data_IF_045260519351
#
_entry.id   IF_045260519351
#
_cell.length_a   1.000
_cell.length_b   1.000
_cell.length_c   1.000
_cell.angle_alpha   90.00
_cell.angle_beta   90.00
_cell.angle_gamma   90.00
#
_symmetry.space_group_name_H-M   'P 1'
#
loop_
_entity.id
_entity.type
_entity.pdbx_description
1 polymer ?
#
# COMPACT_ATOMS: atom_id res chain seq x y z
N UNK A 1 -21.69 -0.58 -4.13
CA UNK A 1 -21.25 0.79 -4.35
C UNK A 1 -20.43 1.29 -5.97
N UNK A 2 -20.34 0.56 -6.60
CA UNK A 2 -19.93 0.87 -7.92
C UNK A 2 -21.05 0.99 -9.00
N UNK A 3 -22.27 0.25 -8.91
CA UNK A 3 -23.43 0.21 -9.71
C UNK A 3 -24.59 1.72 -9.00
N UNK A 4 -23.90 2.00 -7.98
CA UNK A 4 -24.56 3.27 -7.52
C UNK A 4 -23.89 5.09 -8.00
N UNK A 5 -22.28 4.38 -7.79
CA UNK A 5 -21.76 5.30 -8.92
C UNK A 5 -21.85 5.44 -10.11
N UNK A 6 -22.06 4.52 -10.76
CA UNK A 6 -22.21 4.58 -12.50
C UNK A 6 -23.61 4.86 -12.37
N UNK A 7 -24.89 4.79 -11.52
CA UNK A 7 -26.06 5.39 -11.73
C UNK A 7 -25.83 6.81 -11.67
N UNK A 8 -25.41 7.30 -10.33
CA UNK A 8 -25.03 8.79 -10.01
C UNK A 8 -24.69 9.68 -11.32
N UNK A 9 -23.31 8.98 -11.60
CA UNK A 9 -22.80 10.03 -12.77
C UNK A 9 -23.18 10.12 -14.10
N UNK A 10 -24.15 9.03 -14.74
CA UNK A 10 -24.86 8.64 -15.90
C UNK A 10 -25.86 9.67 -15.57
N UNK A 11 -26.60 9.87 -14.31
CA UNK A 11 -28.09 10.33 -14.41
C UNK A 11 -28.01 11.85 -13.81
N UNK A 12 -26.97 12.01 -13.34
CA UNK A 12 -26.84 13.38 -12.66
C UNK A 12 -25.12 13.60 -13.37
N UNK A 13 -24.39 14.16 -14.26
CA UNK A 13 -23.19 14.57 -14.53
C UNK A 13 -22.26 15.63 -13.70
N UNK A 14 -23.05 16.07 -13.23
CA UNK A 14 -22.81 17.50 -11.98
C UNK A 14 -22.91 17.02 -10.51
N UNK A 15 -23.45 15.80 -10.27
CA UNK A 15 -23.18 15.11 -8.99
C UNK A 15 -21.44 14.65 -8.95
N UNK A 16 -20.26 14.85 -8.65
CA UNK A 16 -19.01 14.21 -8.52
C UNK A 16 -18.98 14.50 -7.22
N UNK A 17 -19.45 14.55 -5.81
CA UNK A 17 -19.36 13.79 -4.62
C UNK A 17 -20.20 13.30 -3.82
N UNK A 18 -19.82 12.47 -3.44
CA UNK A 18 -20.43 11.60 -2.40
C UNK A 18 -20.26 12.49 -0.71
N UNK A 19 -21.18 12.46 -0.07
CA UNK A 19 -21.05 12.90 1.33
C UNK A 19 -21.63 11.50 2.58
N UNK A 20 -20.68 11.68 3.08
CA UNK A 20 -21.87 10.20 4.52
C UNK A 20 -20.94 10.74 5.81
N UNK A 21 -22.02 10.59 6.78
CA UNK A 21 -21.55 10.31 8.16
C UNK A 21 -21.22 8.52 7.80
N UNK A 22 -20.13 8.20 8.96
CA UNK A 22 -19.66 6.85 8.92
C UNK A 22 -19.35 6.82 10.90
N UNK A 23 -20.31 5.78 11.19
CA UNK A 23 -20.14 5.52 12.74
C UNK A 23 -18.35 5.05 12.42
N UNK A 24 -17.78 4.90 14.03
CA UNK A 24 -16.58 4.17 14.01
C UNK A 24 -16.62 2.73 13.62
N UNK A 25 -17.44 2.43 13.16
CA UNK A 25 -17.29 1.25 12.43
C UNK A 25 -17.17 1.17 11.01
N UNK A 26 -18.02 2.07 10.34
CA UNK A 26 -18.38 1.91 9.15
C UNK A 26 -17.23 2.90 8.55
N UNK A 27 -16.57 3.45 9.08
CA UNK A 27 -15.19 4.17 8.60
C UNK A 27 -14.19 3.23 7.88
N UNK A 28 -14.13 2.00 8.29
CA UNK A 28 -13.38 1.09 7.29
C UNK A 28 -13.71 0.74 6.26
N UNK A 29 -15.61 0.44 5.93
CA UNK A 29 -16.07 -0.06 5.07
C UNK A 29 -15.90 1.18 4.49
N UNK A 30 -16.55 2.34 4.47
CA UNK A 30 -16.45 3.56 3.37
C UNK A 30 -14.92 3.81 3.05
N UNK A 31 -13.89 3.64 3.64
CA UNK A 31 -12.34 3.96 3.12
C UNK A 31 -11.97 2.93 2.01
N UNK A 32 -12.72 1.81 2.22
CA UNK A 32 -12.52 0.63 0.99
C UNK A 32 -13.40 0.76 -0.75
N UNK A 33 -14.37 1.68 0.12
CA UNK A 33 -15.54 2.15 -0.98
C UNK A 33 -14.85 3.46 -1.71
N UNK A 34 -13.84 3.52 -1.58
CA UNK A 34 -12.76 5.25 -2.16
C UNK A 34 -13.47 6.77 -1.21
N UNK A 35 -13.73 6.44 -0.08
CA UNK A 35 -13.93 7.42 0.87
C UNK A 35 -13.09 7.64 1.42
N UNK A 36 -12.77 9.42 2.03
CA UNK A 36 -11.70 9.78 2.27
C UNK A 36 -12.22 10.63 3.44
N UNK A 37 -11.28 11.20 4.64
CA UNK A 37 -11.78 11.67 5.42
C UNK A 37 -11.30 13.38 5.32
N UNK A 38 -11.12 13.95 4.04
CA UNK A 38 -10.58 14.61 3.72
C UNK A 38 -11.45 15.34 3.06
N UNK A 39 -12.11 16.51 3.23
CA UNK A 39 -13.42 17.03 2.63
C UNK A 39 -13.05 18.30 1.56
N UNK A 40 -13.00 17.89 0.15
CA UNK A 40 -12.70 18.86 -0.99
C UNK A 40 -14.02 19.78 -0.86
N UNK A 41 -15.18 19.47 -1.23
CA UNK A 41 -16.03 19.90 -1.88
C UNK A 41 -16.35 21.43 -0.39
N UNK A 42 -16.75 22.76 -0.80
CA UNK A 42 -16.51 23.26 0.16
C UNK A 42 -17.96 23.33 1.09
N UNK A 43 -17.80 23.88 2.50
CA UNK A 43 -18.56 23.33 3.39
C UNK A 43 -20.09 24.23 3.34
N UNK A 44 -20.42 25.65 2.53
CA UNK A 44 -21.16 26.25 2.06
C UNK A 44 -22.05 25.43 1.13
N UNK A 45 -21.55 24.04 0.61
CA UNK A 45 -22.58 23.42 -0.16
C UNK A 45 -23.20 22.47 0.36
N UNK A 46 -22.72 21.86 1.05
CA UNK A 46 -23.37 20.59 2.48
C UNK A 46 -23.74 21.11 3.35
N UNK A 47 -23.44 21.89 4.26
CA UNK A 47 -23.33 22.31 5.41
C UNK A 47 -25.22 22.53 5.54
N UNK A 48 -25.91 21.87 6.21
CA UNK A 48 -27.14 21.45 6.98
C UNK A 48 -27.92 20.69 6.42
N UNK A 49 -27.25 20.19 5.10
CA UNK A 49 -28.02 19.32 3.90
C UNK A 49 -27.30 17.54 4.76
N UNK A 50 -26.49 17.49 5.72
CA UNK A 50 -26.21 16.19 6.07
C UNK A 50 -26.35 16.00 8.15
N UNK A 51 -27.50 15.57 8.42
CA UNK A 51 -27.37 15.43 9.49
C UNK A 51 -25.98 15.16 9.91
N UNK A 52 -25.61 16.24 11.35
CA UNK A 52 -24.32 15.75 12.05
C UNK A 52 -24.64 14.95 13.47
N UNK A 53 -23.84 13.82 13.55
CA UNK A 53 -24.04 12.88 14.76
C UNK A 53 -22.74 12.95 15.79
N UNK A 54 -22.97 12.33 16.93
CA UNK A 54 -22.03 13.21 17.77
C UNK A 54 -21.15 11.36 17.48
N UNK A 55 -19.76 11.39 17.52
CA UNK A 55 -19.11 10.35 17.33
C UNK A 55 -19.17 9.79 15.34
N UNK A 56 -19.51 10.51 14.78
CA UNK A 56 -19.68 10.29 13.72
C UNK A 56 -18.72 10.96 13.04
N UNK A 57 -17.90 10.34 11.47
CA UNK A 57 -17.28 10.96 11.08
C UNK A 57 -17.35 11.27 9.95
N UNK A 58 -17.40 12.53 9.16
CA UNK A 58 -18.24 13.10 7.86
C UNK A 58 -16.69 12.50 6.63
N UNK A 59 -17.45 11.90 5.76
CA UNK A 59 -16.24 11.38 4.68
C UNK A 59 -16.92 11.62 3.45
N UNK A 60 -15.96 11.96 2.47
CA UNK A 60 -15.85 12.28 1.32
C UNK A 60 -15.18 11.21 0.20
N UNK A 61 -16.65 10.89 -1.21
CA UNK A 61 -15.90 10.01 -2.38
C UNK A 61 -16.11 11.09 -3.32
N UNK A 62 -15.15 11.45 -4.33
CA UNK A 62 -15.08 12.28 -5.19
C UNK A 62 -15.15 11.03 -6.32
N UNK A 63 -16.14 11.48 -7.19
CA UNK A 63 -16.27 10.51 -8.56
C UNK A 63 -15.62 11.40 -9.28
N UNK A 64 -14.53 10.19 -10.23
CA UNK A 64 -13.19 10.61 -11.30
C UNK A 64 -14.38 9.89 -12.77
N UNK A 65 -14.15 11.48 -13.37
CA UNK A 65 -15.34 11.41 -14.66
C UNK A 65 -14.32 10.27 -15.46
N UNK A 66 -13.60 9.91 -15.63
CA UNK A 66 -12.40 9.18 -17.14
C UNK A 66 -12.87 7.55 -16.59
N UNK A 67 -13.53 7.07 -15.25
CA UNK A 67 -13.69 6.22 -14.62
C UNK A 67 -15.03 5.29 -15.47
N UNK A 68 -15.00 4.06 -15.58
CA UNK A 68 -16.29 3.40 -15.43
C UNK A 68 -16.76 2.50 -14.54
N UNK A 69 -17.15 2.79 -13.84
CA UNK A 69 -17.46 2.27 -12.58
C UNK A 69 -17.55 0.68 -12.35
N UNK A 70 -18.69 0.28 -13.26
CA UNK A 70 -18.63 -1.02 -13.62
C UNK A 70 -17.85 -1.86 -13.86
N UNK A 71 -16.64 -1.27 -14.80
CA UNK A 71 -15.30 -2.10 -15.10
C UNK A 71 -14.60 -2.36 -13.98
N UNK A 72 -15.11 -1.49 -12.69
CA UNK A 72 -13.48 -1.52 -11.62
C UNK A 72 -12.29 -2.31 -11.17
N UNK A 73 -13.38 -3.22 -11.51
CA UNK A 73 -12.50 -5.00 -10.83
C UNK A 73 -11.53 -4.86 -12.10
N UNK A 74 -11.54 -4.94 -13.35
CA UNK A 74 -10.91 -5.06 -14.24
C UNK A 74 -9.77 -4.06 -14.61
N UNK A 75 -9.66 -2.64 -14.13
CA UNK A 75 -9.35 -1.27 -14.04
C UNK A 75 -8.51 -1.72 -12.83
N UNK A 76 -8.83 -2.25 -12.03
CA UNK A 76 -7.92 -2.71 -10.33
C UNK A 76 -6.71 -3.92 -11.43
N UNK A 77 -7.47 -4.94 -11.78
CA UNK A 77 -6.70 -6.08 -12.07
C UNK A 77 -5.31 -5.77 -12.86
N UNK A 78 -5.55 -5.12 -13.72
CA UNK A 78 -4.86 -4.52 -15.08
C UNK A 78 -3.32 -3.79 -14.50
N UNK A 79 -4.21 -2.40 -13.66
CA UNK A 79 -3.52 -1.66 -12.65
C UNK A 79 -2.39 -3.04 -11.52
N UNK A 80 -2.87 -3.39 -10.92
CA UNK A 80 -2.01 -4.55 -10.17
C UNK A 80 -0.92 -5.11 -10.42
N UNK A 81 -1.57 -5.82 -12.05
CA UNK A 81 -0.23 -6.61 -13.17
C UNK A 81 -0.03 -5.46 -13.57
N UNK A 82 0.30 -4.32 -13.98
CA UNK A 82 1.16 -3.36 -14.66
C UNK A 82 2.21 -3.11 -13.48
N UNK A 83 1.68 -3.04 -12.21
CA UNK A 83 2.86 -2.99 -10.86
C UNK A 83 3.50 -4.17 -10.66
N UNK A 84 2.85 -5.39 -10.81
CA UNK A 84 3.56 -6.49 -10.81
C UNK A 84 4.62 -6.63 -11.43
N UNK A 85 4.14 -6.27 -12.77
CA UNK A 85 5.58 -6.33 -13.67
C UNK A 85 6.55 -5.61 -13.57
N UNK A 86 6.69 -4.24 -13.22
CA UNK A 86 7.49 -3.11 -13.06
C UNK A 86 8.05 -3.38 -11.82
N UNK A 87 7.46 -4.10 -10.63
CA UNK A 87 8.10 -5.10 -9.43
C UNK A 87 9.12 -6.03 -9.86
N UNK A 88 8.88 -6.63 -10.48
CA UNK A 88 9.32 -8.08 -11.01
C UNK A 88 10.83 -7.66 -11.92
N UNK A 89 10.69 -6.46 -12.94
CA UNK A 89 11.48 -6.06 -13.55
C UNK A 89 12.64 -5.36 -12.37
N UNK A 90 12.61 -4.60 -11.43
CA UNK A 90 13.13 -4.43 -10.34
C UNK A 90 14.06 -5.04 -9.45
N UNK A 91 12.87 -5.70 -8.88
CA UNK A 91 13.35 -6.78 -7.66
C UNK A 91 12.98 -8.09 -8.14
N UNK A 92 14.06 -9.42 -7.46
CA UNK A 92 14.13 -10.66 -8.12
C UNK A 92 13.60 -11.13 -6.71
N UNK A 93 12.58 -10.50 -5.83
CA UNK A 93 11.74 -11.23 -5.01
C UNK A 93 10.58 -11.90 -5.41
N UNK A 94 10.26 -12.29 -6.35
CA UNK A 94 9.60 -13.31 -7.15
C UNK A 94 9.90 -15.32 -7.41
N UNK A 95 11.80 -14.27 -7.78
CA UNK A 95 12.89 -15.76 -7.68
C UNK A 95 12.90 -16.70 -6.55
N UNK A 96 12.25 -18.31 -6.61
CA UNK A 96 12.20 -18.75 -5.48
C UNK A 96 13.42 -19.89 -6.16
N UNK A 97 14.30 -19.92 -5.11
CA UNK A 97 16.15 -20.33 -4.83
C UNK A 97 15.51 -21.97 -4.23
N UNK A 98 16.27 -23.02 -4.68
CA UNK A 98 16.47 -24.15 -4.16
C UNK A 98 17.44 -24.24 -3.22
N UNK A 99 16.54 -24.41 -1.76
CA UNK A 99 17.52 -24.23 -0.61
C UNK A 99 18.78 -25.05 -0.49
N UNK A 100 19.64 -24.78 0.77
CA UNK A 100 21.11 -24.95 1.17
C UNK A 100 20.37 -26.61 1.06
N UNK A 101 21.42 -26.97 0.12
CA UNK A 101 21.49 -28.75 0.53
C UNK A 101 21.97 -29.20 1.49
N UNK A 102 23.10 -28.53 2.36
CA UNK A 102 24.21 -29.30 2.92
C UNK A 102 23.05 -28.71 4.19
N UNK A 103 22.09 -28.40 4.28
CA UNK A 103 21.43 -28.87 5.65
C UNK A 103 20.47 -30.24 5.37
N UNK A 104 20.26 -30.64 4.28
CA UNK A 104 19.61 -32.00 4.20
C UNK A 104 21.17 -33.31 4.57
N UNK A 105 21.97 -32.71 4.76
CA UNK A 105 23.22 -33.80 4.91
C UNK A 105 23.56 -33.51 6.32
N UNK A 106 23.21 -32.69 7.27
CA UNK A 106 23.29 -32.33 8.52
C UNK A 106 23.95 -33.60 9.78
N UNK A 107 25.07 -34.41 9.37
CA UNK A 107 25.30 -34.83 11.12
C UNK A 107 25.66 -33.74 12.00
N UNK A 108 25.25 -34.00 13.41
CA UNK A 108 25.20 -33.65 14.47
C UNK A 108 26.23 -32.41 14.91
N UNK A 109 26.79 -31.62 13.90
CA UNK A 109 28.10 -30.21 14.16
C UNK A 109 27.54 -29.24 13.20
N UNK A 110 27.20 -28.49 13.95
CA UNK A 110 26.78 -26.87 13.52
C UNK A 110 28.07 -26.61 12.45
N UNK A 111 27.34 -26.13 11.42
CA UNK A 111 28.38 -25.37 10.70
C UNK A 111 28.08 -24.03 10.09
N UNK A 112 29.06 -23.21 9.94
CA UNK A 112 29.35 -22.23 8.92
C UNK A 112 28.94 -21.72 7.59
N UNK A 113 27.83 -20.87 7.18
CA UNK A 113 27.74 -21.07 5.86
C UNK A 113 28.17 -19.10 5.99
N UNK A 114 28.68 -19.25 4.77
CA UNK A 114 28.80 -17.96 4.07
C UNK A 114 27.84 -17.69 3.48
N UNK A 115 27.58 -15.94 3.57
CA UNK A 115 26.18 -14.99 3.07
C UNK A 115 26.00 -15.30 1.60
N UNK A 116 27.28 -15.19 0.82
CA UNK A 116 27.87 -15.46 -0.18
C UNK A 116 27.43 -16.40 -0.93
N UNK A 117 27.46 -17.77 -0.10
CA UNK A 117 27.14 -19.37 -1.10
C UNK A 117 25.54 -19.38 -0.40
N UNK A 118 24.59 -18.63 -0.07
CA UNK A 118 23.01 -18.95 0.03
C UNK A 118 22.87 -18.69 -0.99
N UNK A 119 21.75 -19.02 -2.17
CA UNK A 119 21.53 -19.08 -3.40
C UNK A 119 20.38 -17.38 -3.39
N UNK A 120 20.73 -16.44 -3.90
CA UNK A 120 19.84 -15.47 -3.93
C UNK A 120 20.83 -13.75 -3.30
N UNK A 121 21.06 -14.36 -1.84
CA UNK A 121 21.55 -13.83 -1.35
C UNK A 121 22.41 -12.69 -1.58
N UNK A 122 23.54 -12.78 -1.99
CA UNK A 122 24.56 -12.31 -2.99
C UNK A 122 24.54 -11.18 -4.23
N UNK A 123 23.60 -11.36 -4.57
CA UNK A 123 22.71 -10.43 -5.67
C UNK A 123 22.08 -9.35 -5.00
N UNK A 124 21.07 -9.48 -4.12
CA UNK A 124 20.46 -8.47 -3.21
C UNK A 124 21.56 -7.15 -2.41
N UNK A 125 22.61 -7.87 -2.01
CA UNK A 125 23.92 -7.12 -1.28
C UNK A 125 24.47 -6.02 -2.44
N UNK A 126 24.66 -6.55 -3.49
CA UNK A 126 25.59 -5.65 -4.64
C UNK A 126 24.65 -4.65 -5.28
N UNK A 127 23.16 -4.42 -5.05
CA UNK A 127 22.70 -3.38 -5.53
C UNK A 127 22.47 -2.50 -4.18
N UNK A 128 22.35 -2.89 -2.92
CA UNK A 128 22.31 -2.41 -1.88
C UNK A 128 23.58 -1.64 -1.42
N UNK A 129 24.86 -2.13 -2.22
CA UNK A 129 26.58 -1.38 -2.08
C UNK A 129 26.32 -0.57 -2.85
N UNK A 130 25.98 -0.49 -3.80
CA UNK A 130 25.70 1.08 -4.63
C UNK A 130 25.08 2.03 -3.75
N UNK A 131 24.04 1.64 -3.51
CA UNK A 131 22.87 2.99 -2.60
C UNK A 131 23.53 3.32 -1.47
N UNK A 132 24.82 3.13 -0.68
CA UNK A 132 25.17 2.79 0.61
C UNK A 132 26.75 3.76 0.10
N UNK A 133 27.31 4.60 -0.39
CA UNK A 133 28.21 4.98 -0.56
C UNK A 133 27.85 6.71 0.42
N UNK A 134 27.46 6.45 1.54
CA UNK A 134 27.37 7.26 2.89
C UNK A 134 28.28 6.98 3.88
N UNK A 135 28.94 7.97 4.12
CA UNK A 135 30.31 8.63 4.97
C UNK A 135 30.29 7.96 6.10
N UNK A 136 31.10 7.04 6.20
CA UNK A 136 31.70 6.47 7.21
C UNK A 136 32.79 7.23 8.01
N UNK A 137 32.84 8.60 8.68
CA UNK A 137 33.21 9.27 9.18
C UNK A 137 32.23 9.98 10.20
N UNK A 138 32.11 9.53 11.29
CA UNK A 138 31.73 9.88 12.97
C UNK A 138 32.12 8.58 13.73
N UNK A 139 33.15 8.91 14.02
CA UNK A 139 33.58 8.85 15.45
C UNK A 139 32.37 8.85 16.60
N UNK A 140 31.65 7.80 17.40
CA UNK A 140 31.30 8.40 18.68
C UNK A 140 31.61 7.13 19.48
N UNK A 141 32.67 7.21 20.45
CA UNK A 141 32.98 6.05 21.75
C UNK A 141 31.71 6.74 22.56
N UNK A 142 30.91 5.61 23.58
CA UNK A 142 30.15 6.50 24.34
C UNK A 142 29.30 5.15 24.99
N UNK A 143 30.03 3.94 25.77
CA UNK A 143 29.51 3.37 27.26
C UNK A 143 27.69 4.00 26.69
N UNK A 144 27.48 2.10 26.70
CA UNK A 144 26.40 1.97 27.88
C UNK A 144 26.57 1.03 28.90
N UNK A 145 26.46 1.47 30.08
CA UNK A 145 26.45 0.98 31.38
C UNK A 145 25.96 1.66 32.55
N UNK A 146 24.82 0.87 32.79
CA UNK A 146 24.31 1.03 34.46
C UNK A 146 23.66 2.32 34.17
N UNK A 147 22.08 1.68 34.47
CA UNK A 147 21.16 2.04 35.63
C UNK A 147 19.60 1.23 35.67
#
# INVERSE_FOLDING_TARGET
MDHFKHHVRTTYPSMMHFLTYADNYAVGYFKKQGFTKEITLPRSVWAGYIKDYEGGTIMECALLPKVNYLDIRDIVARQREAVMAKIREISKSHIVYSGIQRFQAMNDGGFRIDYRDVPGLGMCLVGWACSLSFNADHHHSGEWLDA
#
